data_IF_335452067516
#
_entry.id   IF_335452067516
#
_cell.length_a   1.000
_cell.length_b   1.000
_cell.length_c   1.000
_cell.angle_alpha   90.00
_cell.angle_beta   90.00
_cell.angle_gamma   90.00
#
_symmetry.space_group_name_H-M   'P 1'
#
loop_
_entity.id
_entity.type
_entity.pdbx_description
1 polymer ?
#
# COMPACT_ATOMS: atom_id res chain seq x y z
N UNK A 1 -30.35 -25.74 50.28
CA UNK A 1 -28.81 -25.88 50.49
C UNK A 1 -28.23 -25.89 48.98
N UNK A 2 -27.90 -24.89 47.91
CA UNK A 2 -26.90 -23.90 47.87
C UNK A 2 -25.10 -24.33 47.95
N UNK A 3 -25.08 -24.52 47.02
CA UNK A 3 -23.91 -23.35 46.69
C UNK A 3 -23.23 -23.30 45.44
N UNK A 4 -23.76 -21.74 44.64
CA UNK A 4 -23.39 -21.71 43.23
C UNK A 4 -21.83 -21.25 43.00
N UNK A 5 -21.07 -21.69 42.89
CA UNK A 5 -19.83 -20.96 42.73
C UNK A 5 -19.34 -20.25 41.47
N UNK A 6 -19.88 -18.58 41.71
CA UNK A 6 -19.92 -18.03 40.77
C UNK A 6 -18.00 -17.24 41.04
N UNK A 7 -17.26 -17.27 40.14
CA UNK A 7 -16.08 -16.39 39.66
C UNK A 7 -16.44 -15.56 39.05
N UNK A 8 -16.09 -14.03 39.84
CA UNK A 8 -16.12 -12.85 38.80
C UNK A 8 -14.79 -12.75 38.63
N UNK A 9 -14.79 -12.25 37.19
CA UNK A 9 -13.41 -12.09 36.66
C UNK A 9 -13.57 -10.44 36.30
N UNK A 10 -12.64 -9.76 36.79
CA UNK A 10 -12.12 -8.57 36.70
C UNK A 10 -12.49 -7.47 35.32
N UNK A 11 -13.13 -6.47 35.39
CA UNK A 11 -12.90 -5.92 34.23
C UNK A 11 -11.57 -5.02 34.12
N UNK A 12 -11.14 -4.94 32.36
CA UNK A 12 -10.44 -3.54 32.45
C UNK A 12 -10.57 -3.02 31.53
N UNK A 13 -11.43 -1.72 31.49
CA UNK A 13 -11.53 -1.29 30.38
C UNK A 13 -10.66 -0.41 30.35
N UNK A 14 -9.86 -0.21 28.74
CA UNK A 14 -9.01 1.24 28.56
C UNK A 14 -9.98 1.82 28.06
N UNK A 15 -10.27 2.84 28.80
CA UNK A 15 -11.11 3.98 28.07
C UNK A 15 -10.00 4.67 27.63
N UNK A 16 -9.88 4.48 26.18
CA UNK A 16 -8.55 5.79 25.67
C UNK A 16 -9.12 7.25 26.19
N UNK A 17 -8.67 7.88 27.09
CA UNK A 17 -8.80 9.70 27.43
C UNK A 17 -8.39 10.02 26.23
N UNK A 18 -9.08 10.25 25.10
CA UNK A 18 -8.01 11.89 23.99
C UNK A 18 -8.69 13.16 25.13
N UNK A 19 -7.22 13.51 25.92
CA UNK A 19 -7.20 14.58 26.20
C UNK A 19 -6.67 15.42 25.32
N UNK A 20 -7.24 16.06 24.17
CA UNK A 20 -6.72 17.38 23.55
C UNK A 20 -6.79 18.53 24.73
N UNK A 21 -5.84 19.72 25.21
CA UNK A 21 -5.70 20.01 26.15
C UNK A 21 -5.07 21.23 25.34
N UNK A 22 -5.78 22.32 24.74
CA UNK A 22 -5.02 23.29 24.27
C UNK A 22 -4.83 24.38 25.27
N UNK A 23 -3.67 24.82 25.03
CA UNK A 23 -2.93 26.31 24.99
C UNK A 23 -1.90 26.59 24.88
N UNK A 24 -1.13 27.56 24.53
CA UNK A 24 -0.22 28.31 23.35
C UNK A 24 1.49 28.11 23.98
N UNK A 25 2.09 27.89 23.03
CA UNK A 25 3.13 28.58 23.53
C UNK A 25 3.79 29.84 22.83
N UNK A 26 3.96 30.70 23.95
CA UNK A 26 4.28 32.08 23.51
C UNK A 26 6.00 32.11 22.71
N UNK A 27 6.01 33.09 21.64
CA UNK A 27 7.01 33.23 20.75
C UNK A 27 7.60 33.90 21.90
N UNK A 28 9.62 33.17 21.94
CA UNK A 28 10.59 33.81 22.21
C UNK A 28 11.98 33.19 20.87
N UNK A 29 11.67 34.40 20.28
CA UNK A 29 12.65 34.33 19.55
C UNK A 29 14.71 34.64 20.17
N UNK A 30 14.82 33.47 19.71
CA UNK A 30 16.11 33.76 20.00
C UNK A 30 17.33 33.54 18.76
N UNK A 31 17.74 34.28 17.57
CA UNK A 31 18.89 33.85 16.53
C UNK A 31 19.49 32.51 16.43
N UNK A 32 18.63 32.23 15.30
CA UNK A 32 20.05 31.42 14.25
C UNK A 32 19.66 32.54 13.27
N UNK A 33 20.47 33.18 13.05
CA UNK A 33 21.24 33.71 11.92
C UNK A 33 22.08 32.98 11.17
N UNK A 34 21.44 32.79 9.54
CA UNK A 34 22.10 31.88 8.54
C UNK A 34 21.13 31.62 7.27
N UNK A 35 20.95 33.05 7.17
CA UNK A 35 20.02 33.64 6.15
C UNK A 35 19.63 32.29 4.88
N UNK A 36 18.50 31.57 5.41
CA UNK A 36 17.63 31.36 3.96
C UNK A 36 16.97 32.57 3.23
N UNK A 37 17.84 32.68 1.85
CA UNK A 37 17.72 33.85 1.65
C UNK A 37 16.14 33.50 0.45
N UNK A 38 14.84 33.49 0.76
CA UNK A 38 13.54 33.17 0.53
C UNK A 38 13.48 34.09 -0.45
N UNK A 39 14.42 35.04 -1.23
CA UNK A 39 14.13 35.92 -2.50
C UNK A 39 14.10 34.81 -3.46
N UNK A 40 15.39 34.17 -3.25
CA UNK A 40 16.19 33.01 -4.54
C UNK A 40 14.77 31.96 -4.59
N UNK A 41 14.60 31.80 -3.73
CA UNK A 41 13.43 30.54 -3.58
C UNK A 41 12.45 30.82 -4.39
N UNK A 42 12.08 32.10 -4.17
CA UNK A 42 11.10 32.15 -5.35
C UNK A 42 10.49 33.25 -6.34
N UNK A 43 12.42 33.36 -6.78
CA UNK A 43 12.87 34.02 -7.91
C UNK A 43 13.12 32.45 -8.91
N UNK A 44 13.47 31.55 -8.54
CA UNK A 44 13.26 29.94 -9.08
C UNK A 44 12.10 29.64 -9.53
N UNK A 45 10.80 29.94 -8.66
CA UNK A 45 9.11 29.63 -9.18
C UNK A 45 9.27 31.01 -10.02
N UNK A 46 9.79 32.18 -10.15
CA UNK A 46 9.17 32.85 -11.07
C UNK A 46 10.08 33.20 -12.35
N UNK A 47 10.99 31.95 -12.89
CA UNK A 47 12.15 31.89 -13.94
C UNK A 47 11.50 30.95 -14.78
N UNK A 48 10.22 30.27 -14.55
CA UNK A 48 9.69 29.16 -15.58
C UNK A 48 10.46 28.25 -15.83
N UNK A 49 11.33 27.17 -15.01
CA UNK A 49 11.96 26.11 -15.22
C UNK A 49 10.59 25.36 -14.89
N UNK A 50 9.74 25.17 -15.83
CA UNK A 50 8.68 23.92 -15.61
C UNK A 50 9.12 22.80 -15.15
N UNK A 51 9.43 22.46 -14.19
CA UNK A 51 9.48 20.90 -13.66
C UNK A 51 8.09 20.70 -13.58
N UNK A 52 7.96 19.80 -14.24
CA UNK A 52 6.76 18.88 -14.71
C UNK A 52 6.57 18.15 -13.93
N UNK A 53 6.06 18.34 -12.51
CA UNK A 53 5.40 18.01 -11.51
C UNK A 53 4.07 16.92 -12.04
N UNK A 54 4.58 15.50 -12.65
CA UNK A 54 3.51 14.82 -13.12
C UNK A 54 3.31 13.89 -12.13
N UNK A 55 2.49 14.73 -11.10
CA UNK A 55 1.33 14.23 -10.34
C UNK A 55 0.43 13.08 -11.15
N UNK A 56 1.34 11.94 -11.42
CA UNK A 56 1.04 10.26 -11.46
C UNK A 56 -0.38 9.95 -10.36
N UNK A 57 -1.12 10.54 -10.17
CA UNK A 57 -1.88 9.77 -9.68
C UNK A 57 -2.26 8.92 -9.19
N UNK A 58 -1.41 8.24 -8.20
CA UNK A 58 -0.87 6.70 -8.36
C UNK A 58 -2.12 5.47 -8.72
N UNK A 59 -1.77 4.93 -10.21
CA UNK A 59 -2.94 4.61 -10.66
C UNK A 59 -2.31 3.25 -10.09
N UNK A 60 -2.92 2.02 -9.38
CA UNK A 60 -2.53 0.91 -9.33
C UNK A 60 -1.64 0.00 -10.48
N UNK A 61 -0.46 -0.38 -10.04
CA UNK A 61 -0.10 -0.75 -11.28
C UNK A 61 -0.16 -1.94 -11.85
N UNK A 62 -0.55 -2.64 -13.16
CA UNK A 62 -0.85 -3.33 -13.61
C UNK A 62 -0.86 -4.86 -13.01
N UNK A 63 0.42 -5.32 -12.64
CA UNK A 63 0.56 -5.90 -11.81
C UNK A 63 0.21 -6.32 -10.33
N UNK A 64 -0.40 -5.18 -9.95
CA UNK A 64 -1.14 -5.25 -9.10
C UNK A 64 -2.89 -5.24 -8.74
N UNK A 65 -3.25 -4.93 -10.02
CA UNK A 65 -4.84 -5.36 -10.48
C UNK A 65 -5.55 -6.65 -9.50
N UNK A 66 -5.46 -7.51 -9.79
CA UNK A 66 -5.94 -8.88 -9.49
C UNK A 66 -5.69 -8.85 -7.80
N UNK A 67 -4.26 -8.39 -7.51
CA UNK A 67 -4.68 -8.17 -5.95
C UNK A 67 -5.43 -7.65 -5.31
N UNK A 68 -5.99 -6.15 -5.66
CA UNK A 68 -6.64 -4.78 -5.72
C UNK A 68 -7.99 -5.33 -5.37
N UNK A 69 -8.47 -6.55 -6.52
CA UNK A 69 -9.77 -7.09 -7.07
C UNK A 69 -10.05 -8.40 -6.30
N UNK A 70 -9.21 -9.02 -5.94
CA UNK A 70 -9.30 -9.96 -4.90
C UNK A 70 -9.48 -9.35 -3.77
N UNK A 71 -8.62 -8.69 -2.99
CA UNK A 71 -8.66 -7.86 -1.80
C UNK A 71 -9.90 -7.14 -1.68
N UNK A 72 -11.10 -6.82 -2.71
CA UNK A 72 -12.06 -6.17 -2.58
C UNK A 72 -13.13 -6.93 -2.36
N UNK A 73 -13.08 -7.96 -3.22
CA UNK A 73 -14.29 -9.50 -3.44
C UNK A 73 -13.84 -9.95 -1.75
N UNK A 74 -13.04 -10.28 -0.85
CA UNK A 74 -13.02 -10.14 0.30
C UNK A 74 -13.65 -9.89 1.15
N UNK A 75 -13.25 -7.98 1.10
CA UNK A 75 -14.23 -6.80 2.19
C UNK A 75 -15.82 -7.33 1.57
N UNK A 76 -15.85 -7.40 0.53
CA UNK A 76 -17.45 -7.29 -0.25
C UNK A 76 -18.44 -8.43 0.20
N UNK A 77 -17.39 -10.13 0.54
CA UNK A 77 -17.55 -11.31 1.41
C UNK A 77 -18.15 -11.11 2.74
N UNK A 78 -17.35 -10.01 3.18
CA UNK A 78 -17.03 -9.43 4.94
C UNK A 78 -18.43 -8.49 5.03
N UNK A 79 -18.86 -7.78 3.74
CA UNK A 79 -19.69 -6.69 4.37
C UNK A 79 -21.39 -6.59 3.76
N UNK A 80 -21.05 -7.78 2.35
CA UNK A 80 -22.58 -8.33 2.07
C UNK A 80 -22.81 -9.54 1.73
N UNK A 81 -22.08 -10.40 2.35
CA UNK A 81 -22.23 -11.92 2.52
C UNK A 81 -23.34 -12.84 1.20
N UNK A 82 -24.99 -12.28 1.36
CA UNK A 82 -25.95 -12.49 0.25
C UNK A 82 -26.01 -12.14 -0.81
N UNK A 83 -25.55 -10.81 -0.76
CA UNK A 83 -24.81 -10.40 -2.17
C UNK A 83 -24.10 -10.60 -2.88
N UNK A 84 -22.80 -11.02 -2.23
CA UNK A 84 -21.95 -11.60 -2.92
C UNK A 84 -22.02 -12.55 -3.65
N UNK A 85 -23.09 -14.10 -2.84
CA UNK A 85 -23.22 -15.34 -3.05
C UNK A 85 -24.04 -14.82 -4.80
N UNK A 86 -24.99 -14.29 -4.17
CA UNK A 86 -26.55 -14.27 -5.79
C UNK A 86 -24.92 -13.25 -7.15
N UNK A 87 -24.29 -12.63 -6.36
CA UNK A 87 -23.87 -12.29 -7.94
C UNK A 87 -22.41 -12.86 -8.03
N UNK A 88 -22.28 -13.75 -7.25
CA UNK A 88 -21.03 -14.92 -8.08
C UNK A 88 -21.86 -16.02 -8.28
N UNK A 89 -23.39 -16.57 -8.13
CA UNK A 89 -24.24 -17.36 -8.21
C UNK A 89 -23.42 -18.81 -7.23
N UNK A 90 -23.16 -18.29 -6.01
CA UNK A 90 -22.12 -19.56 -5.11
C UNK A 90 -22.79 -19.66 -4.13
N UNK A 91 -22.83 -21.02 -3.55
CA UNK A 91 -23.70 -21.09 -2.34
C UNK A 91 -22.93 -20.67 -0.97
N UNK A 92 -23.26 -20.88 0.22
CA UNK A 92 -22.57 -20.64 1.26
C UNK A 92 -21.32 -21.06 1.39
N UNK A 93 -21.35 -22.44 1.25
CA UNK A 93 -19.73 -23.41 1.34
C UNK A 93 -19.34 -22.81 0.20
N UNK A 94 -19.58 -22.86 -1.14
CA UNK A 94 -18.20 -21.67 -1.99
C UNK A 94 -17.57 -20.37 -1.34
N UNK A 95 -19.01 -19.85 -1.09
CA UNK A 95 -18.70 -18.43 -0.45
C UNK A 95 -17.58 -18.12 0.67
N UNK A 96 -17.71 -19.31 1.56
CA UNK A 96 -16.68 -20.12 2.72
C UNK A 96 -15.16 -20.61 2.26
N UNK A 97 -15.74 -20.49 0.80
CA UNK A 97 -14.01 -21.71 0.42
C UNK A 97 -13.31 -20.21 -0.16
N UNK A 98 -13.99 -20.03 -0.94
CA UNK A 98 -13.48 -18.30 -1.90
C UNK A 98 -12.57 -17.30 -0.41
N UNK A 99 -13.21 -17.26 0.61
CA UNK A 99 -13.09 -16.28 1.90
C UNK A 99 -11.72 -17.19 2.19
N UNK A 100 -12.02 -17.84 2.41
CA UNK A 100 -10.53 -18.75 3.14
C UNK A 100 -9.65 -18.75 2.37
N UNK A 101 -9.34 -18.62 0.94
CA UNK A 101 -8.70 -19.23 0.14
C UNK A 101 -8.03 -17.25 -0.17
N UNK A 102 -9.12 -16.80 -0.11
CA UNK A 102 -8.75 -15.17 0.07
C UNK A 102 -7.86 -14.93 1.45
N UNK A 103 -8.21 -15.27 2.28
CA UNK A 103 -7.65 -14.78 3.69
C UNK A 103 -5.99 -15.20 3.74
N UNK A 104 -5.96 -16.64 3.29
CA UNK A 104 -4.85 -17.41 3.02
C UNK A 104 -3.78 -16.61 2.42
N UNK A 105 -4.39 -15.75 0.91
CA UNK A 105 -3.53 -15.48 0.28
C UNK A 105 -3.06 -13.94 0.96
N UNK A 106 -3.81 -13.17 1.40
CA UNK A 106 -3.64 -12.18 2.32
C UNK A 106 -2.57 -12.23 3.19
N UNK A 107 -2.59 -13.29 4.15
CA UNK A 107 -1.72 -13.42 5.22
C UNK A 107 0.12 -13.79 4.48
N UNK A 108 0.01 -14.50 3.39
CA UNK A 108 1.22 -14.77 3.12
C UNK A 108 2.08 -13.42 2.07
N UNK A 109 1.71 -12.33 1.53
CA UNK A 109 2.11 -11.14 1.08
C UNK A 109 2.45 -10.16 1.79
N UNK A 110 3.66 -10.34 2.78
CA UNK A 110 4.03 -9.43 3.89
C UNK A 110 4.62 -8.42 3.23
N UNK A 111 4.68 -6.78 3.26
CA UNK A 111 4.95 -5.90 2.70
C UNK A 111 6.37 -5.91 2.63
N UNK A 112 6.43 -5.50 1.31
CA UNK A 112 8.09 -5.31 0.60
C UNK A 112 8.96 -3.75 0.49
N UNK A 113 8.05 -3.27 1.44
CA UNK A 113 8.90 -1.95 1.69
C UNK A 113 10.07 -1.88 1.97
N UNK A 114 10.07 -2.14 3.13
CA UNK A 114 11.52 -2.22 3.98
C UNK A 114 12.37 -3.21 2.76
N UNK A 115 12.36 -4.17 2.28
CA UNK A 115 13.07 -5.19 1.51
C UNK A 115 14.14 -3.94 0.43
N UNK A 116 12.92 -3.10 -0.16
CA UNK A 116 12.26 -2.44 -1.61
C UNK A 116 13.90 -1.29 -0.81
N UNK A 117 13.82 -0.66 0.51
CA UNK A 117 14.41 0.07 1.17
C UNK A 117 15.89 0.17 1.45
N UNK A 118 16.03 -1.27 2.01
CA UNK A 118 16.93 -2.24 1.85
C UNK A 118 18.15 -2.35 1.13
N UNK A 119 17.32 -2.93 -0.43
CA UNK A 119 18.32 -2.47 -1.48
C UNK A 119 18.47 -1.74 -2.41
N UNK A 120 17.95 -0.35 -2.02
CA UNK A 120 18.38 1.22 -2.06
C UNK A 120 19.71 1.39 -1.04
N UNK A 121 19.80 1.11 -0.05
CA UNK A 121 20.55 1.55 0.93
C UNK A 121 21.77 0.32 0.86
N UNK A 122 21.69 -0.58 0.82
CA UNK A 122 22.98 -1.20 0.52
C UNK A 122 23.54 -0.52 -0.99
N UNK A 123 22.72 -0.37 -2.34
CA UNK A 123 23.40 0.10 -3.17
C UNK A 123 24.08 1.80 -3.08
N UNK A 124 23.25 2.52 -2.04
CA UNK A 124 23.91 3.63 -1.96
C UNK A 124 25.42 3.70 -1.15
N UNK A 125 25.67 2.50 -0.05
CA UNK A 125 26.28 2.37 0.82
C UNK A 125 27.64 1.59 -0.09
N UNK A 126 27.46 0.90 -0.94
CA UNK A 126 28.91 0.13 -1.98
C UNK A 126 28.75 1.20 -2.94
N UNK A 127 28.26 2.08 -3.95
CA UNK A 127 28.80 2.74 -4.81
C UNK A 127 30.05 3.44 -4.70
N UNK A 128 30.55 3.49 -5.54
CA UNK A 128 31.49 4.50 -5.70
C UNK A 128 31.67 5.79 -6.85
N UNK A 129 29.90 5.46 -6.89
CA UNK A 129 29.63 7.30 -7.53
C UNK A 129 29.65 8.34 -7.41
N UNK A 130 29.54 9.55 -7.51
CA UNK A 130 29.35 10.70 -6.24
C UNK A 130 27.86 12.03 -7.00
N UNK A 131 27.36 12.28 -5.61
CA UNK A 131 26.37 13.37 -6.81
C UNK A 131 25.26 12.20 -7.28
N UNK A 132 24.64 13.10 -8.39
CA UNK A 132 23.48 12.80 -9.09
C UNK A 132 23.12 10.93 -9.60
N UNK A 133 24.52 10.73 -9.54
CA UNK A 133 24.89 9.04 -10.50
C UNK A 133 24.95 8.45 -9.11
N UNK A 134 24.75 8.51 -8.11
CA UNK A 134 24.78 7.46 -6.91
C UNK A 134 23.54 7.54 -6.45
N UNK A 135 22.76 8.89 -6.70
CA UNK A 135 21.44 8.61 -5.93
C UNK A 135 20.52 8.18 -7.09
N UNK A 136 20.84 8.18 -8.59
CA UNK A 136 20.01 7.56 -9.54
C UNK A 136 20.62 5.54 -9.67
N UNK A 137 21.65 5.17 -8.84
CA UNK A 137 21.66 4.00 -8.89
C UNK A 137 20.86 3.13 -7.56
N UNK A 138 21.12 3.96 -6.38
CA UNK A 138 20.18 3.86 -5.47
C UNK A 138 18.84 3.71 -5.15
N UNK A 139 18.26 4.46 -6.09
CA UNK A 139 16.86 4.36 -5.99
C UNK A 139 16.68 3.46 -7.86
N UNK A 140 17.61 3.05 -8.63
CA UNK A 140 16.89 1.94 -9.49
C UNK A 140 17.07 0.75 -8.90
N UNK A 141 18.01 0.83 -7.65
CA UNK A 141 17.86 -0.58 -6.75
C UNK A 141 16.60 -0.78 -6.51
N UNK A 142 16.37 0.48 -5.73
CA UNK A 142 14.84 0.41 -5.18
C UNK A 142 13.71 -0.10 -6.33
N UNK A 143 13.85 0.71 -7.26
CA UNK A 143 12.68 0.20 -8.31
C UNK A 143 12.59 -1.32 -8.81
N UNK A 144 14.06 -2.11 -9.16
CA UNK A 144 14.24 -3.31 -9.61
C UNK A 144 13.63 -4.18 -8.65
N UNK A 145 13.87 -3.98 -7.11
CA UNK A 145 13.15 -4.49 -6.16
C UNK A 145 11.84 -4.64 -6.01
N UNK A 146 10.85 -3.31 -6.28
CA UNK A 146 9.96 -3.38 -6.31
C UNK A 146 9.02 -3.96 -7.09
N UNK A 147 9.58 -3.50 -8.46
CA UNK A 147 9.40 -5.06 -9.65
C UNK A 147 9.39 -6.17 -9.53
N UNK A 148 10.08 -6.77 -8.87
CA UNK A 148 10.52 -8.52 -8.65
C UNK A 148 9.32 -8.78 -7.83
N UNK A 149 8.79 -7.51 -6.63
CA UNK A 149 7.56 -7.87 -6.09
C UNK A 149 6.50 -7.94 -6.88
N UNK A 150 6.36 -6.71 -7.43
CA UNK A 150 5.05 -6.87 -8.63
C UNK A 150 4.85 -7.76 -9.31
N UNK A 151 6.16 -8.41 -9.96
CA UNK A 151 5.73 -9.67 -10.56
C UNK A 151 5.13 -10.61 -9.69
N UNK A 152 6.31 -10.96 -8.52
CA UNK A 152 5.75 -11.93 -7.85
C UNK A 152 4.34 -11.85 -7.31
N UNK A 153 3.77 -10.71 -7.24
CA UNK A 153 2.33 -10.62 -6.41
C UNK A 153 1.74 -10.68 -7.71
N UNK A 154 1.64 -10.51 -8.91
CA UNK A 154 0.83 -10.69 -10.22
C UNK A 154 0.97 -12.40 -10.22
N UNK A 155 2.11 -12.89 -10.54
CA UNK A 155 1.92 -14.64 -10.26
C UNK A 155 1.64 -14.84 -9.63
N UNK A 156 1.51 -14.60 -7.85
CA UNK A 156 0.84 -15.18 -6.87
C UNK A 156 -0.89 -14.82 -6.98
N UNK A 157 -1.13 -14.09 -7.30
CA UNK A 157 -2.58 -13.33 -7.36
C UNK A 157 -3.03 -14.49 -8.63
N UNK A 158 -2.41 -14.21 -9.78
CA UNK A 158 -3.02 -15.29 -10.79
C UNK A 158 -3.46 -16.81 -10.60
N UNK A 159 -2.44 -17.68 -9.29
CA UNK A 159 -2.61 -18.77 -9.10
C UNK A 159 -3.71 -19.00 -8.12
N UNK A 160 -3.88 -17.84 -6.85
CA UNK A 160 -5.24 -17.75 -6.00
C UNK A 160 -6.37 -17.48 -6.88
N UNK A 161 -6.68 -17.16 -8.25
CA UNK A 161 -7.55 -16.94 -9.17
C UNK A 161 -8.30 -18.63 -9.52
N UNK A 162 -6.96 -18.98 -10.29
CA UNK A 162 -7.12 -20.30 -10.52
C UNK A 162 -7.38 -21.12 -9.83
N UNK A 163 -7.23 -21.19 -8.38
CA UNK A 163 -7.56 -22.32 -7.02
C UNK A 163 -8.63 -21.99 -7.24
N UNK A 164 -9.33 -20.71 -6.63
CA UNK A 164 -10.56 -20.20 -6.35
C UNK A 164 -11.22 -21.03 -7.55
N UNK A 165 -11.34 -20.61 -9.33
CA UNK A 165 -11.87 -20.95 -10.49
C UNK A 165 -11.87 -22.52 -10.01
N UNK A 166 -10.90 -23.34 -10.00
CA UNK A 166 -11.30 -24.77 -9.79
C UNK A 166 -11.88 -25.62 -9.04
N UNK A 167 -12.92 -25.03 -8.08
CA UNK A 167 -13.47 -25.59 -7.09
C UNK A 167 -15.64 -24.99 -7.45
N UNK A 168 -15.40 -23.82 -8.20
CA UNK A 168 -16.66 -23.55 -8.74
C UNK A 168 -16.94 -24.63 -10.01
N UNK A 169 -18.38 -24.06 -9.78
CA UNK A 169 -19.73 -24.70 -10.77
C UNK A 169 -19.65 -24.03 -11.93
N UNK A 170 -19.56 -24.63 -13.06
CA UNK A 170 -19.29 -23.90 -14.68
C UNK A 170 -19.98 -22.63 -14.55
N UNK A 171 -21.76 -22.31 -14.34
CA UNK A 171 -22.06 -21.28 -13.93
C UNK A 171 -21.69 -19.92 -13.09
N UNK A 172 -20.72 -20.31 -12.11
CA UNK A 172 -20.18 -19.34 -11.09
C UNK A 172 -18.52 -19.42 -11.35
N UNK A 173 -18.17 -20.02 -12.36
CA UNK A 173 -16.96 -19.71 -13.08
C UNK A 173 -16.73 -18.53 -13.74
N UNK A 174 -18.34 -18.35 -15.06
CA UNK A 174 -18.26 -17.41 -15.61
C UNK A 174 -18.83 -16.00 -15.13
N UNK A 175 -19.35 -16.08 -13.44
CA UNK A 175 -19.75 -15.17 -13.31
C UNK A 175 -18.87 -14.35 -12.21
N UNK A 176 -17.34 -15.81 -11.75
CA UNK A 176 -16.77 -14.99 -11.29
C UNK A 176 -15.65 -14.08 -12.10
N UNK A 177 -15.35 -14.86 -13.61
CA UNK A 177 -14.55 -14.34 -14.30
C UNK A 177 -14.86 -12.98 -14.77
N UNK A 178 -16.10 -12.64 -14.97
CA UNK A 178 -17.11 -11.24 -15.12
C UNK A 178 -16.62 -10.42 -14.10
N UNK A 179 -16.80 -10.89 -13.08
CA UNK A 179 -16.87 -10.37 -11.44
C UNK A 179 -15.17 -9.64 -11.73
N UNK A 180 -14.20 -10.37 -11.70
CA UNK A 180 -12.59 -10.12 -11.83
C UNK A 180 -12.60 -9.29 -13.09
N UNK A 181 -13.09 -9.28 -14.56
CA UNK A 181 -12.54 -8.09 -15.51
C UNK A 181 -13.60 -6.77 -15.69
N UNK A 182 -14.56 -7.02 -14.90
CA UNK A 182 -15.41 -5.71 -14.64
C UNK A 182 -14.68 -4.64 -13.40
N UNK A 183 -14.25 -5.51 -12.43
CA UNK A 183 -13.90 -4.74 -11.57
C UNK A 183 -12.40 -4.67 -11.63
N UNK A 184 -11.87 -5.62 -12.48
CA UNK A 184 -9.99 -4.82 -13.01
C UNK A 184 -9.87 -3.67 -13.64
N UNK A 185 -10.99 -3.80 -14.53
CA UNK A 185 -11.24 -2.71 -15.50
C UNK A 185 -11.68 -1.29 -15.13
N UNK A 186 -12.32 -1.18 -13.58
CA UNK A 186 -12.75 -0.19 -13.05
C UNK A 186 -11.53 0.24 -12.01
N UNK A 187 -11.10 -0.72 -11.23
CA UNK A 187 -9.63 -0.06 -10.89
C UNK A 187 -8.09 0.26 -11.43
N UNK A 188 -8.21 -0.31 -12.68
CA UNK A 188 -6.94 0.37 -13.69
C UNK A 188 -7.82 1.73 -14.50
N UNK A 189 -9.04 2.24 -14.26
CA UNK A 189 -9.31 3.36 -14.76
C UNK A 189 -9.79 4.32 -13.69
N UNK A 190 -9.93 3.92 -12.78
CA UNK A 190 -10.48 4.64 -11.47
C UNK A 190 -9.41 5.57 -11.09
N UNK A 191 -7.80 5.06 -10.87
CA UNK A 191 -6.77 6.02 -10.36
C UNK A 191 -6.84 5.17 -8.96
N UNK A 192 -7.10 4.44 -8.51
CA UNK A 192 -6.97 3.91 -7.05
C UNK A 192 -6.08 3.48 -6.38
N UNK A 193 -5.25 4.14 -5.36
CA UNK A 193 -3.80 4.10 -5.23
C UNK A 193 -3.35 2.96 -4.42
N UNK A 194 -2.54 2.58 -4.85
CA UNK A 194 -1.51 1.43 -4.16
C UNK A 194 -1.10 2.25 -2.55
N UNK A 195 -0.94 1.85 -1.79
CA UNK A 195 -0.55 1.79 -0.75
C UNK A 195 0.94 1.84 -0.38
N UNK A 196 1.85 2.47 -1.17
CA UNK A 196 3.27 1.98 -0.60
C UNK A 196 3.99 2.90 -2.11
N UNK A 197 3.78 3.66 -2.72
CA UNK A 197 4.43 4.32 -3.66
C UNK A 197 5.22 5.43 -2.93
N UNK A 198 6.98 5.36 -2.68
CA UNK A 198 7.59 6.11 -2.47
C UNK A 198 7.67 7.21 -4.26
N UNK A 199 7.45 7.99 -3.53
CA UNK A 199 7.42 9.27 -5.54
C UNK A 199 8.58 8.91 -6.20
N UNK A 200 8.74 8.89 -7.24
CA UNK A 200 9.36 8.55 -8.08
C UNK A 200 10.47 10.01 -9.11
N UNK A 201 10.23 10.81 -8.21
CA UNK A 201 10.93 11.75 -8.70
C UNK A 201 11.90 12.40 -8.31
N UNK A 202 13.20 13.05 -9.23
CA UNK A 202 14.77 12.96 -8.66
C UNK A 202 14.68 13.71 -7.22
N UNK A 203 14.00 14.93 -7.34
CA UNK A 203 14.06 15.99 -5.84
C UNK A 203 13.73 14.97 -4.64
N UNK A 204 12.52 14.53 -5.02
CA UNK A 204 11.86 13.61 -3.80
C UNK A 204 12.54 12.36 -3.42
N UNK A 205 13.48 11.68 -4.48
CA UNK A 205 13.98 10.93 -4.40
C UNK A 205 15.59 11.02 -4.27
N UNK A 206 15.92 11.57 -4.10
CA UNK A 206 17.18 12.37 -2.88
C UNK A 206 17.23 12.31 -1.58
N UNK A 207 16.02 13.16 -1.17
CA UNK A 207 15.31 13.06 0.04
C UNK A 207 14.78 12.16 0.42
N UNK A 208 14.67 11.17 0.04
CA UNK A 208 14.47 9.55 0.20
C UNK A 208 15.47 8.67 0.32
N UNK A 209 16.46 9.04 -0.53
CA UNK A 209 17.79 8.10 -0.13
C UNK A 209 18.37 9.06 1.04
N UNK A 210 18.65 9.89 1.50
CA UNK A 210 19.24 10.76 2.60
C UNK A 210 18.37 10.31 3.71
N UNK A 211 17.44 10.26 4.10
CA UNK A 211 16.10 9.90 5.28
C UNK A 211 16.70 8.64 5.02
N UNK A 212 16.29 7.70 3.94
CA UNK A 212 16.56 6.15 4.57
C UNK A 212 18.15 5.55 4.78
N UNK A 213 18.80 6.07 3.95
CA UNK A 213 20.19 5.24 3.72
C UNK A 213 21.09 6.35 4.60
N UNK A 214 20.93 7.04 5.47
CA UNK A 214 22.36 7.77 6.13
C UNK A 214 22.88 6.37 7.02
N UNK A 215 24.21 6.69 7.38
CA UNK A 215 25.20 6.22 8.03
C UNK A 215 24.67 6.14 9.32
#
# INVERSE_FOLDING_TARGET
MSLRHSIPLLLVFIASTCVAQENPVTSDSTGIDGLINQGQAIEDIRLGTTREVKVIAPTLAPEEIDRAVLSRLMQEIVSSPELTQRRLGVDENQLQNIFITLSNARSFINDSGMANIRAMCRAWDKSELTGNDRIREALSAYSRRQQLTRNFIEKYYRVVRSEIDSFLAEESKLLFSAYMDDRGRRMANAGATSSGAIVQNLGSGTETVQFHCHD
#
